data_IF_187469896699
#
_entry.id   IF_187469896699
#
_cell.length_a   1.000
_cell.length_b   1.000
_cell.length_c   1.000
_cell.angle_alpha   90.00
_cell.angle_beta   90.00
_cell.angle_gamma   90.00
#
_symmetry.space_group_name_H-M   'P 1'
#
loop_
_entity.id
_entity.type
_entity.pdbx_description
1 polymer ?
#
# COMPACT_ATOMS: atom_id res chain seq x y z
N UNK A 1 -26.80 4.76 9.05
CA UNK A 1 -25.70 4.81 7.92
C UNK A 1 -25.39 3.39 7.80
N UNK A 2 -26.14 2.88 6.38
CA UNK A 2 -25.08 1.14 6.58
C UNK A 2 -24.29 0.78 6.39
N UNK A 3 -23.71 0.14 7.43
CA UNK A 3 -22.42 -0.56 7.33
C UNK A 3 -22.32 -1.04 6.50
N UNK A 4 -21.56 -1.07 5.72
CA UNK A 4 -20.66 -1.76 4.58
C UNK A 4 -19.82 -3.08 5.17
N UNK A 5 -20.71 -3.89 4.77
CA UNK A 5 -20.43 -4.96 5.29
C UNK A 5 -19.17 -5.85 4.28
N UNK A 6 -17.79 -5.29 4.40
CA UNK A 6 -16.55 -5.74 4.14
C UNK A 6 -16.12 -7.17 4.40
N UNK A 7 -16.51 -7.78 3.46
CA UNK A 7 -15.90 -9.47 3.78
C UNK A 7 -14.64 -10.09 3.48
N UNK A 8 -14.48 -9.46 2.43
CA UNK A 8 -13.19 -10.05 1.76
C UNK A 8 -12.50 -8.59 1.56
N UNK A 9 -10.77 -8.79 1.84
CA UNK A 9 -10.16 -7.73 2.07
C UNK A 9 -8.71 -8.10 1.48
N UNK A 10 -8.12 -7.85 0.47
CA UNK A 10 -7.23 -8.23 -0.44
C UNK A 10 -5.74 -7.45 -0.47
N UNK A 11 -4.58 -7.94 0.10
CA UNK A 11 -3.04 -7.45 -0.62
C UNK A 11 -2.32 -7.06 -1.14
N UNK A 12 -2.02 -6.39 -1.80
CA UNK A 12 -1.12 -6.85 -3.04
C UNK A 12 0.13 -7.09 -2.52
N UNK A 13 0.63 -7.87 -1.41
CA UNK A 13 1.65 -8.29 -0.86
C UNK A 13 2.08 -9.71 -0.41
N UNK A 14 2.55 -10.77 -1.00
CA UNK A 14 2.90 -11.73 0.05
C UNK A 14 3.84 -11.64 0.84
N UNK A 15 4.39 -10.63 1.83
CA UNK A 15 5.13 -10.14 2.56
C UNK A 15 4.15 -10.30 4.15
N UNK A 16 4.54 -11.36 4.66
CA UNK A 16 3.76 -11.37 5.77
C UNK A 16 3.49 -10.28 7.20
N UNK A 17 4.28 -10.01 7.09
CA UNK A 17 4.73 -8.04 7.61
C UNK A 17 3.56 -7.01 7.23
N UNK A 18 3.44 -6.99 5.73
CA UNK A 18 2.32 -6.26 5.46
C UNK A 18 0.88 -6.68 5.78
N UNK A 19 0.99 -7.93 5.74
CA UNK A 19 -0.73 -8.42 5.30
C UNK A 19 -1.03 -8.03 6.98
N UNK A 20 0.22 -8.88 8.05
CA UNK A 20 -0.18 -8.81 9.34
C UNK A 20 -0.84 -7.35 9.80
N UNK A 21 0.34 -6.54 9.33
CA UNK A 21 -0.35 -4.87 9.92
C UNK A 21 -1.53 -4.62 8.91
N UNK A 22 -2.36 -4.88 8.10
CA UNK A 22 -3.73 -4.70 7.31
C UNK A 22 -4.47 -5.12 8.57
N UNK A 23 -4.08 -6.79 8.72
CA UNK A 23 -5.16 -7.06 9.17
C UNK A 23 -5.10 -6.69 10.91
N UNK A 24 -4.32 -6.34 11.27
CA UNK A 24 -4.11 -5.70 12.77
C UNK A 24 -5.03 -4.30 12.49
N UNK A 25 -5.12 -3.66 11.72
CA UNK A 25 -6.27 -2.13 11.83
C UNK A 25 -7.58 -3.10 11.28
N UNK A 26 -7.91 -3.59 9.93
CA UNK A 26 -8.83 -3.95 9.31
C UNK A 26 -9.76 -4.52 10.55
N UNK A 27 -9.05 -5.70 11.42
CA UNK A 27 -9.81 -6.08 12.38
C UNK A 27 -10.43 -5.64 13.40
N UNK A 28 -9.92 -4.76 13.64
CA UNK A 28 -10.36 -3.75 14.59
C UNK A 28 -11.77 -2.95 14.31
N UNK A 29 -12.23 -2.57 12.55
CA UNK A 29 -13.29 -1.90 11.97
C UNK A 29 -14.20 -2.74 11.68
N UNK A 30 -13.50 -3.89 11.16
CA UNK A 30 -14.33 -5.36 10.29
C UNK A 30 -13.91 -6.13 10.89
N UNK A 31 -14.39 -6.91 12.38
CA UNK A 31 -13.95 -7.92 13.04
C UNK A 31 -14.05 -9.30 12.09
N UNK A 32 -14.88 -9.68 11.62
CA UNK A 32 -15.10 -10.66 10.83
C UNK A 32 -15.02 -10.82 9.20
N UNK A 33 -14.15 -9.55 8.68
CA UNK A 33 -13.24 -9.86 7.64
C UNK A 33 -12.25 -10.67 7.17
N UNK A 34 -11.84 -11.22 6.20
CA UNK A 34 -11.18 -12.30 5.98
C UNK A 34 -10.13 -11.67 4.86
N UNK A 35 -8.66 -11.85 5.75
CA UNK A 35 -7.48 -10.61 4.95
C UNK A 35 -6.76 -11.99 4.15
N UNK A 36 -6.36 -11.25 2.74
CA UNK A 36 -5.78 -12.66 1.93
C UNK A 36 -4.76 -11.66 1.51
N UNK A 37 -3.20 -12.26 1.00
CA UNK A 37 -2.50 -11.77 0.60
C UNK A 37 -2.25 -11.82 -1.25
N UNK A 38 -1.93 -11.32 -1.95
CA UNK A 38 -1.69 -12.05 -3.13
C UNK A 38 -0.85 -11.18 -3.83
N UNK A 39 0.23 -12.35 -4.61
CA UNK A 39 1.18 -11.25 -5.62
C UNK A 39 0.99 -10.35 -6.26
N UNK A 40 1.27 -8.79 -6.09
CA UNK A 40 0.66 -7.69 -7.24
C UNK A 40 2.23 -7.09 -7.98
N UNK A 41 2.15 -6.95 -8.98
CA UNK A 41 3.09 -5.97 -9.68
C UNK A 41 2.72 -4.51 -9.00
N UNK A 42 3.75 -4.43 -8.99
CA UNK A 42 3.74 -2.54 -8.26
C UNK A 42 3.71 -1.70 -9.63
N UNK A 43 4.64 -1.91 -10.66
CA UNK A 43 4.53 -1.14 -12.29
C UNK A 43 5.34 0.04 -12.02
N UNK A 44 6.28 0.00 -11.08
CA UNK A 44 7.25 0.68 -10.98
C UNK A 44 8.48 0.15 -10.40
N UNK A 45 9.91 0.65 -10.10
CA UNK A 45 10.77 0.67 -9.62
C UNK A 45 10.55 -0.54 -8.25
N UNK A 46 11.82 -0.88 -8.11
CA UNK A 46 11.49 -2.04 -6.81
C UNK A 46 12.02 -1.45 -5.69
N UNK A 47 12.33 -0.02 -5.46
CA UNK A 47 12.69 0.85 -4.67
C UNK A 47 12.35 1.85 -4.97
N UNK A 48 11.27 2.48 -5.11
CA UNK A 48 10.43 3.90 -5.37
C UNK A 48 11.57 5.19 -5.10
N UNK A 49 11.77 5.84 -5.71
CA UNK A 49 12.97 7.67 -5.18
C UNK A 49 11.78 8.79 -4.74
N UNK A 50 10.52 8.69 -4.96
CA UNK A 50 9.67 9.68 -4.64
C UNK A 50 8.50 9.29 -4.09
N UNK A 51 7.44 10.44 -3.51
CA UNK A 51 6.50 9.92 -3.34
C UNK A 51 5.43 9.78 -4.42
N UNK A 52 4.83 10.12 -5.66
CA UNK A 52 4.62 9.97 -6.38
C UNK A 52 4.61 8.21 -7.15
N UNK A 53 5.94 8.16 -7.47
CA UNK A 53 6.06 6.49 -7.99
C UNK A 53 5.85 5.48 -6.82
N UNK A 54 5.96 6.23 -5.23
CA UNK A 54 5.57 5.45 -4.41
C UNK A 54 4.02 5.31 -4.23
N UNK A 55 3.26 6.09 -4.22
CA UNK A 55 2.05 6.49 -4.56
C UNK A 55 1.30 5.12 -5.76
N UNK A 56 1.98 5.42 -6.93
CA UNK A 56 1.29 5.16 -8.28
C UNK A 56 1.75 3.41 -7.76
N UNK A 57 2.68 3.32 -7.26
CA UNK A 57 3.11 1.72 -7.20
C UNK A 57 2.25 1.14 -5.39
N UNK A 58 1.26 2.01 -4.54
CA UNK A 58 0.53 1.37 -3.77
C UNK A 58 -0.52 1.17 -4.44
N UNK A 59 -1.02 2.06 -5.40
CA UNK A 59 -2.27 2.22 -5.96
C UNK A 59 -2.44 0.98 -6.85
N UNK A 60 -1.59 0.76 -7.65
CA UNK A 60 -1.65 -0.42 -8.74
C UNK A 60 -1.52 -1.93 -7.89
N UNK A 61 -0.89 -1.78 -7.01
CA UNK A 61 -0.81 -3.17 -5.89
C UNK A 61 -2.19 -3.35 -5.42
N UNK A 62 -3.22 -2.06 -4.70
CA UNK A 62 -4.42 -2.14 -3.95
C UNK A 62 -5.25 -2.74 -5.44
N UNK A 63 -5.31 -2.20 -6.43
CA UNK A 63 -6.13 -1.95 -7.22
C UNK A 63 -6.31 -3.84 -8.04
N UNK A 64 -4.93 -4.52 -7.67
CA UNK A 64 -4.57 -5.72 -8.60
C UNK A 64 -5.47 -6.72 -8.33
N UNK A 65 -4.90 -6.41 -6.80
CA UNK A 65 -4.97 -7.59 -6.18
C UNK A 65 -6.69 -7.56 -5.44
N UNK A 66 -6.88 -6.29 -5.64
CA UNK A 66 -9.16 -6.02 -5.13
C UNK A 66 -9.46 -6.76 -6.61
N UNK A 67 -9.29 -7.13 -7.85
CA UNK A 67 -9.74 -7.47 -9.15
C UNK A 67 -9.69 -8.79 -9.02
N UNK A 68 -7.88 -8.97 -8.58
CA UNK A 68 -7.58 -10.99 -8.82
C UNK A 68 -8.31 -11.56 -7.73
N UNK A 69 -8.70 -10.77 -6.50
CA UNK A 69 -9.56 -11.79 -5.69
C UNK A 69 -11.34 -11.33 -5.75
N UNK A 70 -11.62 -10.82 -6.35
CA UNK A 70 -13.00 -10.12 -6.17
C UNK A 70 -12.92 -9.35 -5.09
N UNK A 71 -11.77 -8.58 -4.37
CA UNK A 71 -12.59 -8.53 -2.97
C UNK A 71 -13.51 -7.18 -2.96
N UNK A 72 -13.88 -7.03 -1.80
CA UNK A 72 -14.48 -5.61 -1.53
C UNK A 72 -13.40 -4.32 -1.56
N UNK A 73 -12.26 -4.73 -0.68
CA UNK A 73 -11.44 -3.76 -0.75
C UNK A 73 -9.91 -4.01 -1.03
N UNK A 74 -9.11 -3.68 -1.96
CA UNK A 74 -7.88 -3.95 -2.17
C UNK A 74 -6.54 -3.00 -1.25
N UNK A 75 -5.79 -3.39 -0.66
CA UNK A 75 -4.66 -2.79 -0.04
C UNK A 75 -3.36 -2.54 -0.39
N UNK A 76 -2.74 -1.86 -1.62
CA UNK A 76 -1.45 -1.51 -1.24
C UNK A 76 -0.64 -0.84 -0.36
N UNK A 77 0.48 -1.48 -0.39
CA UNK A 77 1.51 -0.65 0.82
C UNK A 77 2.97 -0.54 0.23
N UNK A 78 3.31 0.55 -0.27
CA UNK A 78 4.45 0.22 -0.86
C UNK A 78 5.75 1.51 -0.20
N UNK A 79 6.96 1.13 0.33
CA UNK A 79 7.96 1.82 0.97
C UNK A 79 8.69 2.66 -0.30
N UNK A 80 9.22 4.05 0.08
CA UNK A 80 9.99 4.48 -0.99
C UNK A 80 11.14 5.44 -0.03
N UNK A 81 12.38 5.86 -0.52
CA UNK A 81 13.09 7.00 0.16
C UNK A 81 12.81 8.15 -0.87
N UNK A 82 13.25 8.98 -0.26
CA UNK A 82 13.11 10.42 -0.88
C UNK A 82 14.38 11.02 -0.61
N UNK A 83 15.44 11.73 -1.53
CA UNK A 83 16.50 12.26 -1.50
C UNK A 83 16.13 13.66 -0.95
N UNK A 84 16.57 14.34 -0.19
CA UNK A 84 16.20 16.42 0.27
C UNK A 84 17.48 16.96 0.37
N UNK A 85 17.14 18.58 0.05
CA UNK A 85 18.18 18.78 0.54
C UNK A 85 19.20 18.67 2.29
N UNK A 86 18.23 17.86 2.88
CA UNK A 86 18.11 17.65 4.06
C UNK A 86 18.73 16.12 4.41
N UNK A 87 18.96 15.58 4.07
CA UNK A 87 19.62 13.59 3.42
C UNK A 87 18.12 13.34 3.04
N UNK A 88 18.83 11.87 2.66
CA UNK A 88 17.70 10.86 2.74
C UNK A 88 16.68 10.89 3.59
N UNK A 89 15.27 10.10 3.55
CA UNK A 89 14.48 9.63 4.29
C UNK A 89 13.94 8.65 3.69
N UNK A 90 12.99 7.60 4.65
CA UNK A 90 12.94 6.73 4.24
C UNK A 90 10.79 6.86 4.70
N UNK A 91 9.92 5.94 3.91
CA UNK A 91 8.57 6.46 4.13
C UNK A 91 7.83 5.47 3.76
N UNK A 92 6.49 5.01 3.88
CA UNK A 92 5.58 4.50 2.87
C UNK A 92 4.56 4.84 2.79
N UNK A 93 3.71 4.71 1.57
CA UNK A 93 2.69 5.13 1.00
C UNK A 93 1.70 3.84 0.85
N UNK A 94 0.34 4.00 1.46
CA UNK A 94 -1.05 3.11 1.58
C UNK A 94 -1.88 3.40 0.50
N UNK A 95 -2.12 2.72 -0.51
CA UNK A 95 -3.32 2.99 -1.20
C UNK A 95 -4.11 1.95 -0.67
N UNK A 96 -5.41 2.35 -0.82
CA UNK A 96 -7.03 1.29 -0.59
C UNK A 96 -7.96 1.41 -1.79
N UNK A 97 -8.14 0.73 -2.36
CA UNK A 97 -8.86 0.68 -3.65
C UNK A 97 -10.55 -0.12 -3.46
N UNK A 98 -11.79 0.50 -3.66
CA UNK A 98 -12.85 0.00 -3.61
C UNK A 98 -13.79 0.51 -4.57
N UNK A 99 -14.70 -0.61 -4.66
CA UNK A 99 -15.65 -0.39 -6.61
C UNK A 99 -16.47 0.44 -6.24
N UNK A 100 -16.29 1.60 -7.38
CA UNK A 100 -17.26 3.17 -7.25
C UNK A 100 -18.54 2.74 -7.35
N UNK A 101 -19.79 3.22 -6.41
CA UNK A 101 -21.26 2.62 -6.59
C UNK A 101 -21.72 2.38 -7.48
N UNK A 102 -20.83 3.50 -8.68
CA UNK A 102 -21.82 4.16 -10.22
C UNK A 102 -20.72 2.87 -11.52
N UNK A 103 -20.44 2.03 -10.81
CA UNK A 103 -19.49 0.60 -11.58
C UNK A 103 -18.29 1.64 -12.16
N UNK A 104 -18.01 2.99 -11.99
CA UNK A 104 -16.80 3.83 -12.58
C UNK A 104 -15.42 2.75 -12.27
N UNK A 105 -14.48 3.53 -12.33
CA UNK A 105 -13.02 3.22 -11.99
C UNK A 105 -13.23 3.63 -10.28
N UNK A 106 -11.97 2.13 -9.50
CA UNK A 106 -12.06 2.21 -8.15
C UNK A 106 -11.78 3.32 -7.34
N UNK A 107 -12.98 3.66 -6.66
CA UNK A 107 -12.23 4.73 -5.30
C UNK A 107 -11.05 4.34 -4.65
N UNK A 108 -10.53 5.61 -4.64
CA UNK A 108 -8.97 5.48 -4.09
C UNK A 108 -8.49 6.20 -2.78
N UNK A 109 -8.31 5.85 -2.16
CA UNK A 109 -7.71 6.38 -0.76
C UNK A 109 -6.59 5.85 -0.23
N UNK A 110 -5.42 7.13 -0.02
CA UNK A 110 -4.40 7.14 0.25
C UNK A 110 -4.14 7.84 1.70
N UNK A 111 -2.79 7.06 2.24
CA UNK A 111 -2.28 7.63 3.52
C UNK A 111 -0.87 7.21 3.68
N UNK A 112 0.23 8.01 4.21
CA UNK A 112 1.32 8.17 4.39
C UNK A 112 1.44 7.78 5.66
N UNK A 113 2.95 6.83 5.67
CA UNK A 113 3.42 6.92 6.76
C UNK A 113 4.41 8.04 7.38
N UNK A 114 4.88 8.12 8.82
CA UNK A 114 6.08 9.08 9.01
C UNK A 114 7.03 9.18 8.03
N UNK A 115 8.03 9.65 8.09
CA UNK A 115 9.42 9.80 7.86
C UNK A 115 10.35 9.59 8.48
N UNK A 116 11.37 8.67 8.29
CA UNK A 116 12.56 8.70 9.09
C UNK A 116 14.09 8.93 7.86
N UNK A 117 14.69 9.70 8.51
CA UNK A 117 15.84 10.78 8.07
C UNK A 117 17.02 9.05 8.06
N UNK A 118 17.31 8.64 7.16
CA UNK A 118 18.27 7.91 7.02
C UNK A 118 19.97 7.94 7.38
N UNK A 119 20.79 7.48 8.08
CA UNK A 119 21.78 7.48 8.18
C UNK A 119 22.55 7.79 7.36
N UNK A 120 23.43 8.67 6.76
CA UNK A 120 24.31 8.99 5.92
C UNK A 120 25.27 7.54 5.06
N UNK A 121 26.19 7.10 6.02
CA UNK A 121 26.32 5.55 5.34
C UNK A 121 24.87 4.79 4.97
N UNK A 122 24.09 4.62 4.80
CA UNK A 122 22.73 3.77 4.71
C UNK A 122 22.25 4.67 3.25
N UNK A 123 22.03 5.77 3.32
CA UNK A 123 21.82 6.63 2.20
C UNK A 123 22.92 6.20 0.93
N UNK A 124 23.90 6.39 1.14
CA UNK A 124 24.60 6.10 0.12
C UNK A 124 24.52 4.54 -0.59
N UNK A 125 24.32 3.89 0.59
CA UNK A 125 24.28 2.66 -0.39
C UNK A 125 22.93 2.59 -1.68
N UNK A 126 22.10 3.33 -0.95
CA UNK A 126 20.69 3.41 -1.64
C UNK A 126 20.94 3.75 -2.62
N UNK A 127 22.09 4.96 -3.06
CA UNK A 127 21.92 5.79 -3.82
C UNK A 127 23.06 5.08 -4.83
N UNK A 128 23.77 3.68 -4.47
CA UNK A 128 24.36 2.99 -5.27
C UNK A 128 23.57 1.52 -5.90
N UNK A 129 22.31 1.83 -5.47
CA UNK A 129 21.56 0.31 -5.81
C UNK A 129 21.71 -1.21 -4.83
#
# INVERSE_FOLDING_TARGET
>A
MSQFALRQIAVGSLNPVKIAAVRNVTQQIWPNSQVIGLAAASGVRSQPLDDDEAIAGAINRARAARTAASADLGLGLEGHVVDTPYGMFVSAWVAAAAVAPDGAADLVGLGAAGRFQLPEWLARQVRNG
#
